data_IF_892570053271
#
_entry.id   IF_892570053271
#
_cell.length_a   1.000
_cell.length_b   1.000
_cell.length_c   1.000
_cell.angle_alpha   90.00
_cell.angle_beta   90.00
_cell.angle_gamma   90.00
#
_symmetry.space_group_name_H-M   'P 1'
#
loop_
_entity.id
_entity.type
_entity.pdbx_description
1 polymer ?
#
# COMPACT_ATOMS: atom_id res chain seq x y z
N UNK A 1 12.34 8.63 -11.76
CA UNK A 1 13.80 9.27 -11.61
C UNK A 1 13.93 8.82 -10.00
N UNK A 2 15.22 8.10 -9.81
CA UNK A 2 15.29 8.35 -8.44
C UNK A 2 15.83 9.35 -7.77
N UNK A 3 15.29 9.95 -6.91
CA UNK A 3 16.20 11.59 -6.45
C UNK A 3 17.45 11.28 -5.23
N UNK A 4 18.24 11.23 -5.58
CA UNK A 4 19.70 11.10 -4.54
C UNK A 4 19.25 11.94 -2.97
N UNK A 5 18.81 12.31 -3.06
CA UNK A 5 18.21 12.98 -1.54
C UNK A 5 17.41 12.32 -0.78
N UNK A 6 16.37 11.63 -0.85
CA UNK A 6 15.25 11.05 -0.58
C UNK A 6 16.20 9.42 0.03
N UNK A 7 15.74 9.29 1.47
CA UNK A 7 16.00 8.13 2.63
C UNK A 7 15.02 6.95 2.22
N UNK A 8 14.15 7.78 1.50
CA UNK A 8 12.98 6.27 1.33
C UNK A 8 12.69 7.06 -0.43
N UNK A 9 12.17 5.10 -0.58
CA UNK A 9 11.36 5.78 -2.15
C UNK A 9 10.34 4.19 -1.88
N UNK A 10 9.53 4.66 -2.94
CA UNK A 10 8.38 3.93 -3.26
C UNK A 10 9.01 2.98 -5.00
N UNK A 11 9.03 1.49 -4.69
CA UNK A 11 9.48 0.79 -6.19
C UNK A 11 8.31 0.20 -6.54
N UNK A 12 7.33 -0.38 -6.03
CA UNK A 12 6.24 -0.75 -6.26
C UNK A 12 4.84 -0.88 -5.13
N UNK A 13 3.67 -0.80 -5.36
CA UNK A 13 2.44 -1.19 -4.96
C UNK A 13 2.12 -2.65 -5.71
N UNK A 14 1.11 -3.46 -4.93
CA UNK A 14 0.03 -3.80 -5.13
C UNK A 14 1.12 -5.32 -5.97
N UNK A 15 1.46 -5.97 -4.52
CA UNK A 15 2.59 -7.03 -5.17
C UNK A 15 1.82 -8.57 -4.68
N UNK A 16 1.55 -9.46 -5.31
CA UNK A 16 1.06 -10.63 -4.76
C UNK A 16 1.88 -11.22 -3.87
N UNK A 17 0.51 -11.59 -2.71
CA UNK A 17 1.90 -12.15 -1.53
C UNK A 17 3.02 -13.21 -2.15
N UNK A 18 2.90 -14.15 -2.69
CA UNK A 18 3.66 -15.00 -3.06
C UNK A 18 5.09 -14.16 -3.65
N UNK A 19 4.68 -13.39 -4.79
CA UNK A 19 6.35 -12.50 -4.90
C UNK A 19 6.84 -11.98 -4.04
N UNK A 20 5.91 -11.17 -3.34
CA UNK A 20 6.44 -11.00 -1.81
C UNK A 20 7.22 -11.75 -1.00
N UNK A 21 6.71 -12.98 -0.94
CA UNK A 21 7.84 -14.20 -0.31
C UNK A 21 8.88 -14.27 -0.99
N UNK A 22 8.82 -14.33 -2.12
CA UNK A 22 10.16 -14.57 -3.21
C UNK A 22 10.84 -13.15 -3.14
N UNK A 23 10.31 -12.34 -2.91
CA UNK A 23 11.49 -11.03 -2.73
C UNK A 23 11.99 -10.68 -1.41
N UNK A 24 11.38 -10.83 -0.48
CA UNK A 24 11.72 -11.08 1.19
C UNK A 24 13.15 -12.42 1.16
N UNK A 25 12.64 -13.28 0.55
CA UNK A 25 13.88 -14.46 0.52
C UNK A 25 14.75 -14.00 -0.14
N UNK A 26 15.36 -13.42 -1.14
CA UNK A 26 16.06 -12.69 -1.79
C UNK A 26 16.97 -11.76 -0.04
N UNK A 27 16.92 -11.53 0.68
CA UNK A 27 17.75 -10.86 1.54
C UNK A 27 18.18 -9.57 1.33
N UNK A 28 17.72 -8.59 0.46
CA UNK A 28 18.08 -7.72 -0.41
C UNK A 28 18.04 -6.73 0.37
N UNK A 29 19.13 -5.74 1.20
CA UNK A 29 19.35 -5.10 2.17
C UNK A 29 19.26 -3.22 1.80
N UNK A 30 18.09 -2.95 2.76
CA UNK A 30 17.19 -1.54 2.40
C UNK A 30 16.06 -1.61 1.86
N UNK A 31 15.92 -2.98 1.16
CA UNK A 31 14.66 -3.37 0.49
C UNK A 31 13.44 -3.52 1.34
N UNK A 32 12.33 -2.71 1.72
CA UNK A 32 11.43 -3.38 2.72
C UNK A 32 9.99 -3.52 1.68
N UNK A 33 9.29 -4.80 2.56
CA UNK A 33 8.30 -4.98 2.15
C UNK A 33 7.16 -4.66 3.07
N UNK A 34 5.76 -3.49 2.91
CA UNK A 34 5.11 -3.16 3.72
C UNK A 34 3.47 -3.93 3.26
N UNK A 35 2.90 -4.37 4.29
CA UNK A 35 1.20 -4.99 4.05
C UNK A 35 0.62 -3.87 3.63
N UNK A 36 -0.51 -3.92 2.51
CA UNK A 36 -0.74 -2.87 2.08
C UNK A 36 -2.33 -3.38 2.33
N UNK A 37 -3.27 -2.78 2.04
CA UNK A 37 -4.76 -3.06 1.95
C UNK A 37 -5.43 -2.67 0.33
N UNK A 38 -5.94 -3.81 0.00
CA UNK A 38 -6.68 -3.74 -1.43
C UNK A 38 -7.97 -3.88 -1.72
N UNK A 39 -8.60 -3.49 -2.37
CA UNK A 39 -10.22 -3.61 -2.17
C UNK A 39 -10.59 -4.59 -3.47
N UNK A 40 -11.59 -5.50 -2.89
CA UNK A 40 -12.04 -6.68 -3.67
C UNK A 40 -13.32 -6.33 -3.80
N UNK A 41 -13.71 -6.41 -5.23
CA UNK A 41 -15.14 -6.26 -5.90
C UNK A 41 -15.96 -7.87 -6.33
N UNK A 42 -16.22 -8.48 -5.71
CA UNK A 42 -16.72 -9.97 -5.83
C UNK A 42 -17.70 -9.72 -7.34
N UNK A 43 -18.67 -8.73 -7.17
CA UNK A 43 -20.02 -8.19 -8.10
C UNK A 43 -19.29 -8.17 -9.81
N UNK A 44 -18.16 -7.71 -9.44
CA UNK A 44 -17.19 -7.17 -10.76
C UNK A 44 -18.09 -5.34 -11.17
N UNK A 45 -18.15 -5.68 -12.79
CA UNK A 45 -18.44 -4.27 -12.80
C UNK A 45 -20.16 -3.80 -13.60
N UNK A 46 -21.11 -5.49 -12.63
CA UNK A 46 -22.40 -5.01 -12.62
C UNK A 46 -22.75 -4.07 -11.45
N UNK A 47 -21.91 -4.04 -10.78
CA UNK A 47 -22.31 -2.61 -9.40
C UNK A 47 -21.06 -1.38 -9.64
N UNK A 48 -20.24 -1.30 -10.52
CA UNK A 48 -18.88 -0.68 -10.82
C UNK A 48 -19.24 0.63 -10.63
N UNK A 49 -20.48 1.24 -11.34
CA UNK A 49 -21.34 2.63 -11.25
C UNK A 49 -21.72 3.01 -10.00
N UNK A 50 -21.89 2.02 -9.13
CA UNK A 50 -22.87 2.15 -8.18
C UNK A 50 -21.88 2.36 -6.62
N UNK A 51 -20.95 1.27 -6.99
CA UNK A 51 -19.75 1.12 -5.84
C UNK A 51 -19.11 2.34 -5.83
N UNK A 52 -18.45 2.24 -6.90
CA UNK A 52 -17.25 3.24 -7.56
C UNK A 52 -15.64 2.57 -7.36
N UNK A 53 -14.88 2.65 -7.23
CA UNK A 53 -13.23 2.75 -6.82
C UNK A 53 -12.74 2.96 -5.70
N UNK A 54 -11.54 2.68 -5.19
CA UNK A 54 -10.43 3.43 -4.35
C UNK A 54 -9.12 3.75 -5.22
N UNK A 55 -8.40 4.33 -5.08
CA UNK A 55 -7.20 4.44 -5.16
C UNK A 55 -6.09 4.20 -4.97
N UNK A 56 -4.81 4.35 -5.17
CA UNK A 56 -3.31 3.97 -4.28
C UNK A 56 -3.27 4.07 -3.21
N UNK A 57 -4.07 4.73 -2.74
CA UNK A 57 -3.77 5.04 -1.08
C UNK A 57 -4.76 4.68 -0.54
N UNK A 58 -6.23 4.25 -1.41
CA UNK A 58 -7.32 3.69 -0.62
C UNK A 58 -8.30 4.64 0.00
N UNK A 59 -8.03 5.34 -0.79
CA UNK A 59 -9.35 6.52 -0.93
C UNK A 59 -10.49 6.27 -1.92
N UNK A 60 -11.45 6.98 -1.61
CA UNK A 60 -12.64 6.12 -2.05
C UNK A 60 -12.45 7.81 -3.80
N UNK A 61 -12.68 7.07 -4.37
CA UNK A 61 -12.24 7.80 -5.70
C UNK A 61 -13.92 8.63 -6.38
N UNK A 62 -15.01 7.05 -6.48
CA UNK A 62 -15.82 7.57 -7.23
C UNK A 62 -17.14 6.40 -6.52
N UNK A 63 -18.54 6.44 -6.72
CA UNK A 63 -19.39 5.73 -6.33
C UNK A 63 -20.19 6.12 -4.56
N UNK A 64 -19.97 5.17 -3.86
CA UNK A 64 -20.28 4.73 -2.64
C UNK A 64 -19.17 4.92 -2.06
N UNK A 65 -18.06 4.45 -2.44
CA UNK A 65 -16.40 4.40 -2.16
C UNK A 65 -16.29 6.01 -1.68
N UNK A 66 -16.79 7.06 -2.73
CA UNK A 66 -16.26 8.55 -2.39
C UNK A 66 -17.15 8.97 -1.64
N UNK A 67 -18.55 8.45 -1.38
CA UNK A 67 -19.23 8.92 -0.75
C UNK A 67 -19.08 8.79 0.70
N UNK A 68 -18.82 8.14 1.02
CA UNK A 68 -18.93 7.00 2.27
C UNK A 68 -17.39 7.03 2.86
N UNK A 69 -16.00 7.88 2.09
CA UNK A 69 -14.91 7.68 2.43
C UNK A 69 -14.68 7.78 3.85
N UNK A 70 -14.86 8.58 4.84
CA UNK A 70 -14.92 9.35 5.89
C UNK A 70 -15.58 7.96 6.55
N UNK A 71 -16.53 7.35 6.57
CA UNK A 71 -16.94 6.11 7.31
C UNK A 71 -16.03 4.88 6.97
N UNK A 72 -15.80 4.54 5.95
CA UNK A 72 -15.25 3.38 5.02
C UNK A 72 -13.37 3.43 5.34
N UNK A 73 -12.82 4.66 5.26
CA UNK A 73 -11.43 4.46 5.74
C UNK A 73 -10.79 4.27 7.36
N UNK A 74 -11.79 4.31 8.21
CA UNK A 74 -11.75 3.89 9.56
C UNK A 74 -10.33 4.97 10.04
N UNK A 75 -9.78 4.34 11.21
CA UNK A 75 -8.83 5.19 11.62
C UNK A 75 -6.65 4.84 11.12
N UNK A 76 -6.45 6.12 10.75
CA UNK A 76 -4.82 5.89 10.53
C UNK A 76 -4.13 5.42 12.00
N UNK A 77 -3.58 4.36 11.84
CA UNK A 77 -2.71 3.94 12.97
C UNK A 77 -1.12 4.51 12.60
N UNK A 78 0.00 3.94 13.21
CA UNK A 78 1.13 4.86 13.24
C UNK A 78 2.30 3.55 13.25
N UNK A 79 3.19 3.56 12.70
CA UNK A 79 4.01 1.93 13.31
C UNK A 79 5.66 2.74 13.43
N UNK A 80 6.16 2.94 14.36
CA UNK A 80 7.36 3.62 14.68
C UNK A 80 8.71 2.18 14.53
N UNK A 81 9.76 2.81 13.69
CA UNK A 81 10.38 1.99 13.31
C UNK A 81 11.97 2.54 13.82
N UNK A 82 12.53 1.80 14.07
CA UNK A 82 14.01 1.93 14.46
C UNK A 82 14.95 1.80 13.16
N UNK A 83 15.27 2.64 12.72
CA UNK A 83 16.31 2.93 11.32
C UNK A 83 17.71 3.59 12.06
N UNK A 84 18.92 2.73 11.99
CA UNK A 84 20.34 3.06 12.15
C UNK A 84 20.72 4.49 11.77
N UNK A 85 21.79 4.96 11.61
CA UNK A 85 22.37 5.96 11.08
C UNK A 85 22.43 6.12 9.83
N UNK A 86 22.70 4.53 9.57
CA UNK A 86 23.07 4.25 7.59
C UNK A 86 21.76 4.10 7.12
N UNK A 87 20.34 4.30 7.73
CA UNK A 87 19.41 3.84 6.72
C UNK A 87 18.65 2.47 7.27
N UNK A 88 19.40 1.43 7.79
CA UNK A 88 19.29 0.13 8.20
C UNK A 88 17.97 -0.10 8.88
N UNK A 89 17.27 -0.44 8.75
CA UNK A 89 16.34 -0.68 9.73
C UNK A 89 16.53 -2.65 10.30
N UNK A 90 16.53 -3.25 11.47
CA UNK A 90 16.61 -4.74 12.03
C UNK A 90 15.21 -5.21 11.61
N UNK A 91 14.53 -5.27 10.91
CA UNK A 91 13.18 -5.73 10.95
C UNK A 91 12.80 -6.15 9.00
#
# INVERSE_FOLDING_TARGET
MLNKKSRFVWIRHDLFPQTASEIRDLHIPGLYIMNEERRFYPGGEAFHTLIGTTGTDNSGLSGIERKFDRELSGHTGGRIIEVSARGRSYF
#
